data_IF_904783564512
#
_entry.id   IF_904783564512
#
_cell.length_a   1.000
_cell.length_b   1.000
_cell.length_c   1.000
_cell.angle_alpha   90.00
_cell.angle_beta   90.00
_cell.angle_gamma   90.00
#
_symmetry.space_group_name_H-M   'P 1'
#
loop_
_entity.id
_entity.type
_entity.pdbx_description
1 polymer ?
#
# COMPACT_ATOMS: atom_id res chain seq x y z
N UNK A 1 -12.68 -27.50 7.05
CA UNK A 1 -12.28 -26.49 6.50
C UNK A 1 -11.44 -25.35 6.76
N UNK A 2 -10.12 -25.36 7.81
CA UNK A 2 -10.16 -24.26 9.04
C UNK A 2 -9.64 -22.83 7.81
N UNK A 3 -10.18 -22.00 7.58
CA UNK A 3 -9.96 -20.72 6.92
C UNK A 3 -8.75 -20.08 7.55
N UNK A 4 -7.66 -20.28 7.13
CA UNK A 4 -6.51 -19.21 7.88
C UNK A 4 -7.14 -17.97 8.31
N UNK A 5 -7.14 -17.56 9.59
CA UNK A 5 -6.94 -16.18 9.74
C UNK A 5 -6.03 -14.92 9.08
N UNK A 6 -5.73 -14.27 8.19
CA UNK A 6 -4.74 -13.20 7.60
C UNK A 6 -4.30 -12.45 9.38
N UNK A 7 -2.83 -12.40 8.83
CA UNK A 7 -2.19 -11.80 10.07
C UNK A 7 -2.61 -10.37 9.84
N UNK A 8 -3.19 -9.45 11.08
CA UNK A 8 -3.50 -8.31 11.17
C UNK A 8 -2.39 -7.62 11.76
N UNK A 9 -2.87 -6.02 10.79
CA UNK A 9 -1.60 -5.07 10.60
C UNK A 9 -2.53 -3.75 11.72
N UNK A 10 -1.77 -3.13 12.15
CA UNK A 10 -2.63 -1.62 12.07
C UNK A 10 -1.79 -0.43 11.65
N UNK A 11 -2.39 0.26 10.29
CA UNK A 11 -1.77 1.19 9.84
C UNK A 11 -2.11 2.45 10.45
N UNK A 12 -0.89 3.33 10.51
CA UNK A 12 -1.28 4.69 10.46
C UNK A 12 -1.37 5.51 9.17
N UNK A 13 -2.90 5.48 9.05
CA UNK A 13 -3.17 6.38 7.83
C UNK A 13 -2.47 8.13 8.44
N UNK A 14 -1.93 8.72 8.12
CA UNK A 14 -1.58 9.72 8.70
C UNK A 14 -2.66 11.17 8.32
N UNK A 15 -2.64 12.07 8.97
CA UNK A 15 -3.84 13.32 8.98
C UNK A 15 -3.34 13.89 8.22
N UNK A 16 -3.87 13.91 6.99
CA UNK A 16 -3.12 15.10 5.76
C UNK A 16 -4.17 16.22 5.64
N UNK A 17 -3.65 17.31 5.47
CA UNK A 17 -4.91 18.45 5.11
C UNK A 17 -5.95 18.56 4.28
N UNK A 18 -6.81 19.04 3.90
CA UNK A 18 -8.06 18.63 3.28
C UNK A 18 -7.60 19.13 1.66
N UNK A 19 -6.67 19.83 1.05
CA UNK A 19 -5.93 20.25 -0.26
C UNK A 19 -5.41 18.63 -0.73
N UNK A 20 -4.62 18.31 0.36
CA UNK A 20 -3.76 16.97 0.13
C UNK A 20 -5.26 15.66 -0.23
N UNK A 21 -6.00 15.80 1.10
CA UNK A 21 -7.25 14.95 0.48
C UNK A 21 -8.01 14.88 -0.77
N UNK A 22 -8.25 16.10 -1.08
CA UNK A 22 -8.64 16.61 -2.77
C UNK A 22 -8.41 15.74 -3.75
N UNK A 23 -7.24 16.53 -3.26
CA UNK A 23 -5.88 15.94 -4.85
C UNK A 23 -5.68 14.59 -4.67
N UNK A 24 -5.83 13.77 -3.79
CA UNK A 24 -5.93 12.18 -3.90
C UNK A 24 -7.47 11.76 -4.34
N UNK A 25 -8.27 12.31 -4.14
CA UNK A 25 -10.06 11.97 -4.52
C UNK A 25 -9.57 12.38 -6.02
N UNK A 26 -9.53 13.60 -6.20
CA UNK A 26 -9.33 13.52 -8.18
C UNK A 26 -8.32 12.81 -8.97
N UNK A 27 -6.90 12.39 -7.77
CA UNK A 27 -6.11 11.24 -8.75
C UNK A 27 -6.98 9.78 -8.80
N UNK A 28 -7.84 9.78 -8.30
CA UNK A 28 -8.46 8.53 -8.04
C UNK A 28 -9.52 8.42 -8.88
N UNK A 29 -10.08 9.87 -9.11
CA UNK A 29 -11.02 9.63 -10.17
C UNK A 29 -10.64 9.38 -11.72
N UNK A 30 -9.45 10.23 -11.61
CA UNK A 30 -9.02 10.35 -13.17
C UNK A 30 -8.32 8.58 -13.52
N UNK A 31 -7.73 8.01 -12.63
CA UNK A 31 -7.23 6.56 -12.73
C UNK A 31 -8.58 5.99 -12.79
N UNK A 32 -9.59 6.18 -12.80
CA UNK A 32 -11.22 5.37 -12.72
C UNK A 32 -11.47 5.43 -14.19
N UNK A 33 -10.81 6.71 -14.73
CA UNK A 33 -11.26 7.06 -15.71
C UNK A 33 -10.35 6.68 -17.00
N UNK A 34 -9.03 6.54 -16.35
CA UNK A 34 -8.07 6.26 -17.62
C UNK A 34 -7.88 4.51 -18.24
N UNK A 35 -8.70 3.74 -17.94
CA UNK A 35 -8.91 2.24 -18.30
C UNK A 35 -9.94 1.29 -17.75
N UNK A 36 -10.10 0.75 -18.55
CA UNK A 36 -11.62 -0.22 -17.96
C UNK A 36 -10.54 -1.76 -17.39
N UNK A 37 -11.71 -2.04 -16.14
CA UNK A 37 -10.73 -2.85 -15.40
C UNK A 37 -9.34 -2.81 -15.03
N UNK A 38 -8.97 -1.65 -14.35
CA UNK A 38 -7.47 -1.13 -13.92
C UNK A 38 -7.13 -2.07 -12.55
N UNK A 39 -6.34 -2.93 -12.73
CA UNK A 39 -6.40 -4.04 -12.01
C UNK A 39 -4.90 -3.93 -10.74
N UNK A 40 -3.91 -3.81 -11.67
CA UNK A 40 -2.64 -3.00 -11.17
C UNK A 40 -1.91 -2.00 -11.48
N UNK A 41 -1.42 -1.21 -10.44
CA UNK A 41 -1.40 0.24 -10.90
C UNK A 41 0.47 0.09 -10.08
N UNK A 42 1.24 0.85 -10.64
CA UNK A 42 2.31 0.87 -10.18
C UNK A 42 3.03 2.65 -10.38
N UNK A 43 3.53 3.15 -9.17
CA UNK A 43 3.64 4.46 -8.76
C UNK A 43 5.42 4.47 -9.02
N UNK A 44 5.99 5.20 -9.54
CA UNK A 44 7.56 5.43 -9.40
C UNK A 44 7.66 6.38 -9.43
N UNK A 45 9.06 7.22 -9.38
CA UNK A 45 9.24 8.41 -8.98
C UNK A 45 10.81 8.66 -10.08
N UNK A 46 11.78 10.09 -10.83
CA UNK A 46 12.61 9.85 -11.14
C UNK A 46 13.66 10.01 -10.58
N UNK A 47 13.69 10.57 -8.71
CA UNK A 47 14.57 10.66 -7.82
C UNK A 47 13.68 10.84 -6.66
N UNK A 48 14.52 10.19 -5.40
CA UNK A 48 14.58 9.86 -4.38
C UNK A 48 13.45 11.07 -3.59
N UNK A 49 12.62 10.94 -2.99
CA UNK A 49 12.06 11.94 -2.37
C UNK A 49 10.90 12.66 -2.99
N UNK A 50 10.26 12.24 -4.21
CA UNK A 50 9.32 13.26 -4.99
C UNK A 50 7.98 12.17 -4.28
N UNK A 51 7.98 11.76 -3.09
CA UNK A 51 6.36 11.34 -2.04
C UNK A 51 5.40 10.33 -2.78
N UNK A 52 6.57 9.42 -3.75
CA UNK A 52 6.01 8.10 -4.36
C UNK A 52 5.15 6.99 -3.60
N UNK A 53 6.10 6.80 -2.15
CA UNK A 53 5.22 6.13 -1.30
C UNK A 53 4.59 6.62 -0.40
N UNK A 54 4.01 7.99 0.02
CA UNK A 54 3.07 8.94 0.71
C UNK A 54 1.60 8.54 -0.70
N UNK A 55 2.06 8.90 -1.83
CA UNK A 55 1.27 9.22 -2.80
C UNK A 55 0.62 7.87 -3.35
N UNK A 56 1.08 6.80 -3.55
CA UNK A 56 0.80 5.56 -3.36
C UNK A 56 -0.07 5.04 -2.28
N UNK A 57 0.88 5.38 -1.11
CA UNK A 57 -0.37 4.48 0.07
C UNK A 57 -1.29 5.24 0.11
N UNK A 58 -2.00 6.43 0.42
CA UNK A 58 -2.91 7.50 0.23
C UNK A 58 -3.70 6.91 -0.87
N UNK A 59 -3.61 6.81 -1.64
CA UNK A 59 -4.41 6.56 -3.24
C UNK A 59 -4.81 5.30 -3.04
N UNK A 60 -4.01 4.09 -2.18
CA UNK A 60 -4.36 2.98 -2.14
C UNK A 60 -5.69 2.93 -0.89
N UNK A 61 -5.44 3.90 -0.10
CA UNK A 61 -6.43 3.97 1.08
C UNK A 61 -7.37 4.52 0.56
N UNK A 62 -7.62 5.52 -0.35
CA UNK A 62 -8.28 6.09 -1.29
C UNK A 62 -9.80 5.17 -1.70
N UNK A 63 -8.92 4.19 -2.53
CA UNK A 63 -9.39 3.50 -3.11
C UNK A 63 -10.43 2.53 -2.42
N UNK A 64 -9.87 1.95 -1.13
CA UNK A 64 -10.86 1.58 -0.02
C UNK A 64 -11.82 1.73 0.12
N UNK A 65 -11.61 3.72 0.50
CA UNK A 65 -13.00 4.17 1.13
C UNK A 65 -14.35 3.95 0.15
N UNK A 66 -13.88 3.65 -1.44
CA UNK A 66 -15.25 3.50 -2.61
C UNK A 66 -15.55 2.24 -2.21
N UNK A 67 -14.69 1.26 -1.45
CA UNK A 67 -15.69 -0.52 -1.38
C UNK A 67 -14.45 -1.09 -2.04
N UNK A 68 -13.50 -0.88 -2.75
CA UNK A 68 -12.58 -1.39 -3.71
C UNK A 68 -11.53 -2.32 -2.57
N UNK A 69 -11.46 -3.50 -3.06
CA UNK A 69 -10.31 -4.71 -2.64
C UNK A 69 -9.01 -4.79 -3.21
N UNK A 70 -8.03 -3.56 -2.24
CA UNK A 70 -7.23 -3.19 -2.23
C UNK A 70 -5.77 -4.10 -1.87
N UNK A 71 -4.95 -4.63 -2.59
CA UNK A 71 -3.70 -4.98 -1.84
C UNK A 71 -1.95 -3.68 -2.36
N UNK A 72 -1.65 -3.09 -1.12
CA UNK A 72 -0.94 -2.35 -1.12
C UNK A 72 0.63 -3.13 -1.31
N UNK A 73 1.80 -2.93 -2.08
CA UNK A 73 2.72 -3.59 -2.37
C UNK A 73 3.99 -2.67 -2.09
N UNK A 74 4.60 -2.51 -0.94
CA UNK A 74 5.48 -1.52 -0.86
C UNK A 74 6.97 -2.75 -2.17
N UNK A 75 7.23 -2.07 -3.35
CA UNK A 75 8.55 -3.05 -3.97
C UNK A 75 9.21 -2.21 -3.54
N UNK A 76 9.36 -0.86 -3.23
CA UNK A 76 10.90 -0.15 -2.71
C UNK A 76 12.05 -1.33 -1.62
N UNK A 77 12.70 -2.41 -1.96
CA UNK A 77 12.99 -3.23 -1.27
C UNK A 77 14.49 -2.67 -0.71
N UNK A 78 15.15 -1.86 -1.38
CA UNK A 78 16.08 -1.49 -1.01
C UNK A 78 16.28 -0.44 -0.45
N UNK A 79 15.20 1.00 0.12
CA UNK A 79 14.63 1.82 0.90
C UNK A 79 13.42 1.82 1.60
N UNK A 80 13.04 0.73 1.90
CA UNK A 80 11.60 0.83 2.38
C UNK A 80 11.27 2.19 3.41
N UNK A 81 10.59 3.08 3.24
CA UNK A 81 10.00 3.61 4.33
C UNK A 81 8.90 3.91 4.86
N UNK A 82 8.01 2.60 4.36
CA UNK A 82 6.78 2.23 4.41
C UNK A 82 6.70 1.43 5.75
N UNK A 83 7.50 0.36 5.70
CA UNK A 83 7.21 -0.08 7.49
C UNK A 83 7.61 0.74 8.89
N UNK A 84 8.57 1.77 8.68
CA UNK A 84 9.15 2.54 9.74
C UNK A 84 7.61 3.85 9.45
N UNK A 85 7.35 4.11 8.49
CA UNK A 85 5.99 5.31 8.73
C UNK A 85 4.82 5.02 8.88
N UNK A 86 4.56 3.43 8.56
CA UNK A 86 2.58 3.60 8.80
C UNK A 86 2.69 2.17 9.61
N UNK A 87 3.83 1.23 9.72
CA UNK A 87 3.56 -0.06 10.74
C UNK A 87 4.35 0.01 11.90
N UNK A 88 3.26 -0.39 13.31
CA UNK A 88 3.28 -0.49 14.49
C UNK A 88 4.52 -1.41 15.31
N UNK A 89 5.60 -1.23 16.11
CA UNK A 89 6.49 -1.86 16.84
C UNK A 89 6.54 -3.20 16.88
N UNK A 90 6.52 -3.85 15.67
CA UNK A 90 7.10 -5.37 15.47
C UNK A 90 7.59 -5.96 14.35
N UNK A 91 8.34 -6.63 14.03
CA UNK A 91 8.88 -7.06 13.05
C UNK A 91 8.24 -8.14 12.36
N UNK A 92 8.47 -7.04 11.13
CA UNK A 92 6.90 -7.96 9.67
C UNK A 92 8.11 -8.80 8.71
N UNK A 93 7.90 -9.60 8.60
CA UNK A 93 8.33 -10.70 7.29
C UNK A 93 7.07 -9.53 6.10
N UNK A 94 8.63 -9.41 5.09
CA UNK A 94 7.92 -9.04 3.94
C UNK A 94 8.17 -9.37 1.93
N UNK A 95 8.65 -8.61 1.27
CA UNK A 95 8.75 -8.86 0.24
C UNK A 95 9.82 -9.91 -0.12
N UNK A 96 10.99 -9.07 0.17
CA UNK A 96 12.28 -9.79 0.43
C UNK A 96 12.58 -11.12 0.98
N UNK A 97 11.49 -11.26 2.22
CA UNK A 97 11.66 -12.52 2.24
C UNK A 97 11.24 -13.45 1.69
N UNK A 98 9.58 -13.31 1.15
CA UNK A 98 8.71 -14.30 -0.01
C UNK A 98 9.83 -14.26 -1.13
N UNK A 99 10.08 -13.47 -1.98
CA UNK A 99 11.06 -13.74 -2.77
C UNK A 99 11.96 -14.69 -2.98
N UNK A 100 13.19 -14.46 -1.40
CA UNK A 100 14.35 -15.34 -1.34
C UNK A 100 13.57 -16.68 -0.72
N UNK A 101 12.33 -16.95 -1.05
CA UNK A 101 12.16 -18.58 -0.15
C UNK A 101 11.80 -18.76 1.08
N UNK A 102 12.04 -17.80 1.81
CA UNK A 102 12.55 -17.62 3.76
C UNK A 102 11.03 -17.63 4.05
N UNK A 103 9.96 -17.19 3.32
CA UNK A 103 8.84 -17.53 3.26
C UNK A 103 7.85 -18.06 2.85
N UNK A 104 6.24 -17.98 3.33
CA UNK A 104 5.06 -18.29 1.95
C UNK A 104 4.25 -16.91 2.16
N UNK A 105 3.56 -17.25 1.68
CA UNK A 105 2.46 -15.82 0.52
C UNK A 105 2.15 -15.26 2.18
N UNK A 106 1.22 -16.80 2.50
CA UNK A 106 0.03 -16.34 3.58
C UNK A 106 1.28 -15.77 5.24
N UNK A 107 2.78 -15.88 5.08
CA UNK A 107 3.36 -15.52 6.19
C UNK A 107 3.40 -14.21 6.25
N UNK A 108 3.55 -13.32 4.77
CA UNK A 108 3.90 -11.88 4.67
C UNK A 108 2.81 -10.80 3.75
N UNK A 109 1.46 -11.46 4.39
CA UNK A 109 0.21 -10.45 3.74
C UNK A 109 -0.46 -10.62 5.33
N UNK A 110 -0.98 -9.42 5.56
CA UNK A 110 -1.58 -8.36 6.56
C UNK A 110 -2.95 -7.80 6.05
N UNK A 111 -3.91 -8.06 6.67
CA UNK A 111 -5.11 -7.14 7.03
C UNK A 111 -5.35 -6.16 7.71
N UNK A 112 -5.53 -4.82 7.37
CA UNK A 112 -5.69 -3.62 8.16
C UNK A 112 -7.27 -3.03 8.02
#
# INVERSE_FOLDING_TARGET
>A
MLVERKKKVELNVGNYGYLYEESLKVLRTNLQFSGNDLRVIMLTSAVPGEGKSDTSFNLAHSLTQIGKRVLYLDADIRRTVFIAKHAVSSKVDGLSQYLSGQKGLDDIVYES
#
